data_IF_703593985322
#
_entry.id   IF_703593985322
#
_cell.length_a   1.000
_cell.length_b   1.000
_cell.length_c   1.000
_cell.angle_alpha   90.00
_cell.angle_beta   90.00
_cell.angle_gamma   90.00
#
_symmetry.space_group_name_H-M   'P 1'
#
loop_
_entity.id
_entity.type
_entity.pdbx_description
1 polymer ?
#
# COMPACT_ATOMS: atom_id res chain seq x y z
N UNK A 1 -0.41 -10.22 17.55
CA UNK A 1 0.16 -9.46 16.77
C UNK A 1 -0.15 -9.76 15.20
N UNK A 2 -0.78 -9.07 14.52
CA UNK A 2 -1.00 -9.28 13.24
C UNK A 2 0.60 -9.84 12.60
N UNK A 3 0.66 -10.33 11.43
CA UNK A 3 1.56 -10.52 10.51
C UNK A 3 1.92 -9.76 9.38
N UNK A 4 2.43 -8.27 9.71
CA UNK A 4 2.33 -7.53 8.28
C UNK A 4 3.17 -7.65 7.31
N UNK A 5 3.67 -8.94 7.16
CA UNK A 5 4.87 -8.95 6.13
C UNK A 5 4.63 -9.35 5.17
N UNK A 6 3.68 -9.71 4.35
CA UNK A 6 2.85 -9.42 3.19
C UNK A 6 2.00 -8.15 3.04
N UNK A 7 2.01 -7.17 4.13
CA UNK A 7 1.50 -5.84 3.79
C UNK A 7 2.93 -4.85 3.48
N UNK A 8 3.69 -5.04 4.69
CA UNK A 8 4.98 -4.09 4.12
C UNK A 8 6.07 -4.48 3.59
N UNK A 9 6.09 -5.88 2.77
CA UNK A 9 6.99 -6.61 2.07
C UNK A 9 6.60 -7.77 1.32
N UNK A 10 5.66 -7.07 -0.06
CA UNK A 10 5.41 -7.94 -0.88
C UNK A 10 6.53 -8.79 -1.55
N UNK A 11 6.09 -9.82 -2.18
CA UNK A 11 6.84 -10.90 -3.24
C UNK A 11 6.05 -10.44 -4.60
N UNK A 12 4.75 -10.77 -4.49
CA UNK A 12 3.71 -9.88 -5.44
C UNK A 12 2.77 -8.99 -5.31
N UNK A 13 2.64 -7.72 -6.09
CA UNK A 13 1.29 -6.65 -5.59
C UNK A 13 0.65 -6.54 -6.98
N UNK A 14 -1.03 -6.63 -7.01
CA UNK A 14 -1.51 -6.23 -7.70
C UNK A 14 -2.30 -5.15 -7.71
N UNK A 15 -2.48 -3.88 -9.03
CA UNK A 15 -3.23 -2.65 -8.60
C UNK A 15 -4.81 -3.02 -9.34
N UNK A 16 -5.73 -2.81 -8.53
CA UNK A 16 -7.09 -2.93 -9.06
C UNK A 16 -7.52 -1.50 -9.57
N UNK A 17 -7.59 -1.72 -10.07
CA UNK A 17 -8.19 0.05 -11.48
C UNK A 17 -7.16 0.62 -11.98
N UNK A 18 -5.76 -0.37 -12.18
CA UNK A 18 -4.69 0.31 -12.66
C UNK A 18 -5.21 1.01 -14.41
N UNK A 19 -4.12 2.52 -14.79
CA UNK A 19 -4.63 2.97 -15.86
C UNK A 19 -3.45 3.53 -15.92
N UNK A 20 -2.90 3.58 -17.71
CA UNK A 20 -2.12 3.78 -18.40
C UNK A 20 -2.11 5.27 -18.23
N UNK A 21 -3.25 6.46 -18.17
CA UNK A 21 -3.24 7.47 -17.84
C UNK A 21 -2.27 8.43 -16.43
N UNK A 22 -1.10 8.41 -16.51
CA UNK A 22 -0.70 9.14 -15.69
C UNK A 22 -0.83 10.26 -15.22
N UNK A 23 -1.60 10.99 -15.85
CA UNK A 23 -2.75 12.54 -14.97
C UNK A 23 -3.67 11.45 -14.53
N UNK A 24 -3.80 11.16 -13.96
CA UNK A 24 -5.03 9.82 -13.07
C UNK A 24 -4.24 9.83 -11.73
N UNK A 25 -5.12 9.84 -10.65
CA UNK A 25 -4.40 8.94 -9.74
C UNK A 25 -4.13 7.60 -9.54
N UNK A 26 -4.77 7.06 -10.58
CA UNK A 26 -4.91 4.93 -10.99
C UNK A 26 -3.34 5.08 -11.40
N UNK A 27 -2.74 6.13 -12.61
CA UNK A 27 -1.76 6.14 -13.33
C UNK A 27 -0.67 6.04 -12.72
N UNK A 28 -0.86 7.31 -11.63
CA UNK A 28 0.36 7.93 -11.22
C UNK A 28 0.87 6.35 -10.27
N UNK A 29 -0.16 5.76 -9.54
CA UNK A 29 0.30 4.57 -8.83
C UNK A 29 1.39 3.64 -9.49
N UNK A 30 0.51 3.65 -10.90
CA UNK A 30 1.11 2.65 -11.66
C UNK A 30 2.87 3.37 -11.73
N UNK A 31 3.04 4.52 -12.70
CA UNK A 31 3.86 4.97 -12.29
C UNK A 31 5.32 4.90 -11.56
N UNK A 32 4.52 5.44 -10.13
CA UNK A 32 5.45 5.23 -8.61
C UNK A 32 5.70 3.61 -9.02
N UNK A 33 5.04 2.83 -8.75
CA UNK A 33 5.46 1.41 -8.56
C UNK A 33 6.68 1.12 -9.47
N UNK A 34 6.53 1.60 -10.65
CA UNK A 34 7.88 1.29 -11.84
C UNK A 34 8.87 2.05 -11.60
N UNK A 35 8.96 2.90 -10.91
CA UNK A 35 9.99 3.98 -10.98
C UNK A 35 10.91 3.84 -10.39
N UNK A 36 10.90 2.86 -9.27
CA UNK A 36 11.76 2.80 -8.65
C UNK A 36 12.72 1.71 -8.22
N UNK A 37 12.56 0.55 -9.57
CA UNK A 37 13.42 -0.56 -9.35
C UNK A 37 12.71 -1.67 -8.53
N UNK A 38 11.42 -1.51 -8.01
CA UNK A 38 11.16 -2.30 -7.20
C UNK A 38 11.36 -4.36 -8.10
N UNK A 39 11.68 -4.80 -6.99
CA UNK A 39 12.61 -6.56 -7.39
C UNK A 39 10.84 -7.45 -7.51
N UNK A 40 10.17 -7.07 -6.68
CA UNK A 40 8.71 -7.98 -6.75
C UNK A 40 8.26 -7.88 -8.13
N UNK A 41 6.76 -8.82 -8.45
CA UNK A 41 5.89 -8.48 -9.13
C UNK A 41 4.82 -7.88 -9.58
N UNK A 42 4.85 -7.09 -10.32
CA UNK A 42 3.40 -6.40 -10.04
C UNK A 42 2.81 -6.69 -11.54
N UNK A 43 1.24 -6.58 -11.24
CA UNK A 43 0.07 -7.19 -12.35
C UNK A 43 -1.12 -5.95 -11.98
N UNK A 44 -1.06 -5.29 -13.06
CA UNK A 44 -2.40 -4.58 -13.65
C UNK A 44 -3.47 -5.01 -13.43
N UNK A 45 -4.33 -4.54 -12.38
CA UNK A 45 -5.89 -4.96 -13.05
C UNK A 45 -6.43 -4.17 -13.64
N UNK A 46 -7.12 -4.14 -15.01
CA UNK A 46 -7.62 -3.60 -15.75
C UNK A 46 -8.75 -3.86 -16.35
N UNK A 47 -10.10 -3.70 -16.53
CA UNK A 47 -11.19 -4.27 -17.58
C UNK A 47 -11.00 -3.85 -19.06
N UNK A 48 -10.22 -2.74 -19.24
CA UNK A 48 -9.99 -1.77 -19.99
C UNK A 48 -9.23 -1.48 -21.35
N UNK A 49 -8.31 -1.91 -20.18
CA UNK A 49 -6.67 -1.68 -20.96
C UNK A 49 -6.15 -3.13 -20.69
N UNK A 50 -5.65 -4.28 -22.11
CA UNK A 50 -5.06 -5.39 -22.38
C UNK A 50 -3.43 -5.16 -21.85
N UNK A 51 -2.98 -3.78 -21.73
CA UNK A 51 -1.45 -3.90 -21.46
C UNK A 51 -1.37 -2.34 -20.95
N UNK A 52 -0.76 -1.97 -19.58
CA UNK A 52 -0.46 -0.84 -19.03
C UNK A 52 0.97 -0.90 -18.56
N UNK A 53 1.89 0.58 -19.24
CA UNK A 53 3.35 0.73 -19.03
C UNK A 53 4.14 -0.66 -19.53
N UNK A 54 3.61 -1.51 -20.55
CA UNK A 54 4.52 -2.71 -20.65
C UNK A 54 4.30 -3.45 -20.05
N UNK A 55 3.48 -3.80 -18.91
CA UNK A 55 2.84 -5.12 -18.32
C UNK A 55 1.98 -5.46 -18.78
N UNK A 56 1.51 -6.55 -18.88
CA UNK A 56 0.26 -7.55 -18.85
C UNK A 56 -0.69 -7.02 -18.05
N UNK A 57 -2.19 -6.51 -18.43
CA UNK A 57 -3.11 -6.33 -17.52
C UNK A 57 -3.90 -7.20 -17.71
N UNK A 58 -4.74 -7.98 -16.36
CA UNK A 58 -5.68 -9.16 -16.36
C UNK A 58 -6.99 -8.13 -16.22
N UNK A 59 -8.20 -8.80 -16.66
CA UNK A 59 -9.75 -8.66 -16.36
C UNK A 59 -9.70 -8.49 -14.64
N UNK A 60 -9.62 -9.17 -14.09
CA UNK A 60 -9.45 -9.68 -12.63
C UNK A 60 -8.50 -10.11 -11.87
N UNK A 61 -8.33 -10.13 -10.75
CA UNK A 61 -7.78 -10.64 -10.01
C UNK A 61 -7.47 -12.00 -9.88
N UNK A 62 -9.01 -12.77 -10.41
CA UNK A 62 -8.90 -14.34 -10.62
C UNK A 62 -8.63 -14.86 -11.86
N UNK A 63 -8.04 -13.93 -12.73
CA UNK A 63 -6.87 -13.88 -14.24
C UNK A 63 -5.43 -14.50 -13.84
N UNK A 64 -5.21 -13.09 -12.53
CA UNK A 64 -3.58 -13.58 -12.48
C UNK A 64 -2.78 -15.02 -12.37
N UNK A 65 -1.91 -15.28 -12.63
CA UNK A 65 -1.64 -16.46 -12.24
C UNK A 65 -0.74 -17.39 -11.44
N UNK A 66 -0.46 -16.22 -10.61
CA UNK A 66 0.66 -16.62 -9.30
C UNK A 66 -0.31 -15.97 -8.45
N UNK A 67 0.20 -16.18 -6.61
CA UNK A 67 -0.45 -15.94 -5.24
C UNK A 67 -0.09 -13.97 -5.66
N UNK A 68 -0.97 -13.43 -4.88
CA UNK A 68 -0.45 -11.72 -4.84
C UNK A 68 -0.65 -12.03 -3.21
N UNK A 69 0.75 -10.80 -2.85
CA UNK A 69 0.66 -10.50 -1.21
C UNK A 69 -0.18 -9.49 -1.44
N UNK A 70 -0.33 -8.67 -2.32
CA UNK A 70 -0.57 -7.13 -1.81
C UNK A 70 -1.58 -6.73 -2.75
N UNK A 71 -2.58 -6.70 -2.85
CA UNK A 71 -3.77 -5.82 -3.54
C UNK A 71 -3.66 -4.28 -3.31
N UNK A 72 -3.64 -3.39 -3.97
CA UNK A 72 -4.01 -1.94 -4.46
C UNK A 72 -4.67 -1.74 -4.84
N UNK A 73 -6.41 -0.74 -3.91
CA UNK A 73 -7.85 -0.73 -4.38
C UNK A 73 -7.50 0.51 -4.97
N UNK A 74 -7.52 1.43 -6.12
CA UNK A 74 -8.33 2.56 -6.44
C UNK A 74 -9.35 2.24 -7.29
N UNK A 75 -10.33 2.14 -7.15
CA UNK A 75 -11.83 1.99 -7.58
C UNK A 75 -12.75 2.53 -6.82
N UNK A 76 -14.17 2.75 -7.13
CA UNK A 76 -15.33 3.65 -6.40
C UNK A 76 -15.53 2.77 -5.28
N UNK A 77 -15.71 3.32 -4.09
CA UNK A 77 -15.93 2.80 -2.75
C UNK A 77 -16.86 1.92 -2.94
N UNK A 78 -18.03 2.01 -3.29
CA UNK A 78 -19.15 1.20 -3.72
C UNK A 78 -19.24 -0.35 -4.20
N UNK A 79 -17.45 -0.54 -4.76
CA UNK A 79 -16.96 -1.82 -5.38
C UNK A 79 -15.92 -2.52 -4.51
N UNK A 80 -15.39 -1.67 -3.63
CA UNK A 80 -14.06 -2.07 -3.00
C UNK A 80 -14.79 -3.44 -2.29
N UNK A 81 -16.01 -3.23 -1.30
CA UNK A 81 -16.25 -4.77 -0.45
C UNK A 81 -16.09 -5.70 -1.12
N UNK A 82 -17.02 -6.30 -2.79
CA UNK A 82 -17.00 -7.30 -3.79
C UNK A 82 -16.22 -7.66 -3.94
N UNK A 83 -14.86 -6.35 -4.53
CA UNK A 83 -13.53 -6.72 -4.91
C UNK A 83 -12.80 -7.56 -3.75
N UNK A 84 -12.80 -6.73 -2.29
CA UNK A 84 -11.93 -7.54 -1.18
C UNK A 84 -12.69 -9.49 -1.04
N UNK A 85 -13.81 -9.16 -1.14
CA UNK A 85 -14.49 -10.77 -1.42
C UNK A 85 -13.94 -11.83 -2.59
N UNK A 86 -13.34 -11.50 -3.36
CA UNK A 86 -13.22 -11.71 -4.52
C UNK A 86 -11.35 -12.00 -4.16
N UNK A 87 -10.92 -10.98 -3.50
CA UNK A 87 -9.04 -10.99 -3.43
C UNK A 87 -9.18 -12.33 -2.14
N UNK A 88 -10.25 -12.28 -1.21
CA UNK A 88 -10.25 -13.39 -0.45
C UNK A 88 -10.47 -14.66 -0.86
N UNK A 89 -11.14 -14.74 -2.12
CA UNK A 89 -11.42 -16.28 -2.48
C UNK A 89 -10.10 -16.43 -3.43
N UNK A 90 -9.11 -15.90 -3.82
CA UNK A 90 -8.07 -15.85 -4.41
C UNK A 90 -6.93 -15.73 -3.10
N UNK A 91 -7.02 -15.93 -1.91
CA UNK A 91 -5.78 -15.95 -0.78
C UNK A 91 -4.96 -14.47 -0.49
N UNK A 92 -5.56 -14.07 -1.18
CA UNK A 92 -4.88 -12.37 -1.05
C UNK A 92 -4.53 -11.95 -0.01
N UNK A 93 -3.48 -11.86 0.63
CA UNK A 93 -3.09 -11.64 1.93
C UNK A 93 -3.61 -10.39 2.92
N UNK A 94 -3.41 -9.26 2.24
CA UNK A 94 -3.11 -8.12 2.76
C UNK A 94 -3.89 -6.93 1.36
N UNK A 95 -4.61 -5.93 1.72
CA UNK A 95 -5.37 -5.27 0.93
C UNK A 95 -4.75 -3.74 1.33
N UNK A 96 -4.55 -2.82 0.30
CA UNK A 96 -4.31 -1.61 0.55
C UNK A 96 -5.17 -0.60 -0.18
N UNK A 97 -6.58 0.07 0.71
CA UNK A 97 -7.86 0.75 -0.20
C UNK A 97 -7.15 2.23 0.24
N UNK A 98 -6.80 2.95 -1.02
CA UNK A 98 -6.40 4.41 -1.69
C UNK A 98 -7.73 4.97 -1.81
N UNK A 99 -8.82 4.37 -2.47
CA UNK A 99 -10.48 5.30 -2.26
C UNK A 99 -11.00 5.79 -1.31
N UNK A 100 -11.12 6.64 -1.70
CA UNK A 100 -12.26 7.53 -0.21
C UNK A 100 -13.83 7.41 -1.18
N UNK A 101 -14.75 7.66 -0.22
CA UNK A 101 -16.02 7.30 -0.04
C UNK A 101 -16.14 6.46 1.01
N UNK A 102 -15.30 6.43 1.92
CA UNK A 102 -16.35 5.75 3.54
C UNK A 102 -16.77 6.77 4.33
N UNK A 103 -16.38 5.94 5.37
CA UNK A 103 -16.78 7.16 6.81
C UNK A 103 -16.72 8.59 6.90
N UNK A 104 -15.42 8.98 6.37
CA UNK A 104 -14.86 10.15 6.22
C UNK A 104 -15.85 11.11 5.45
N UNK A 105 -16.92 10.32 4.86
CA UNK A 105 -17.84 11.25 4.13
C UNK A 105 -19.09 11.74 4.98
N UNK A 106 -18.79 11.02 5.78
CA UNK A 106 -19.64 11.58 6.76
C UNK A 106 -21.49 11.09 6.34
N UNK A 107 -21.58 10.10 5.77
CA UNK A 107 -22.95 9.99 5.13
C UNK A 107 -23.30 8.54 5.99
N UNK A 108 -24.10 7.76 5.61
CA UNK A 108 -25.14 6.67 6.49
C UNK A 108 -24.18 5.38 5.37
N UNK A 109 -24.47 5.88 4.12
CA UNK A 109 -23.97 5.20 3.15
C UNK A 109 -22.10 4.64 3.30
N UNK A 110 -21.55 5.85 3.42
CA UNK A 110 -20.42 5.59 3.81
C UNK A 110 -19.74 4.53 5.22
N UNK A 111 -20.45 5.00 5.83
CA UNK A 111 -20.10 4.30 7.26
C UNK A 111 -20.84 2.93 7.22
N UNK A 112 -21.23 2.20 6.16
CA UNK A 112 -21.81 1.18 6.23
C UNK A 112 -21.00 0.48 5.29
N UNK A 113 -20.25 1.03 3.86
CA UNK A 113 -18.93 1.04 3.53
C UNK A 113 -17.94 0.25 4.22
N UNK A 114 -17.76 1.21 4.59
CA UNK A 114 -16.56 0.69 5.98
C UNK A 114 -16.65 -0.16 6.71
N UNK A 115 -17.65 -0.71 7.32
CA UNK A 115 -17.98 -1.38 8.49
C UNK A 115 -18.32 -2.80 7.61
N UNK A 116 -18.49 -3.02 6.48
CA UNK A 116 -17.76 -3.83 5.54
C UNK A 116 -16.84 -4.74 5.57
N UNK A 117 -15.53 -3.36 5.15
CA UNK A 117 -14.07 -3.65 4.96
C UNK A 117 -13.74 -4.77 6.42
N UNK A 118 -14.19 -4.10 7.87
CA UNK A 118 -13.90 -4.91 9.06
C UNK A 118 -14.59 -6.08 9.09
N UNK A 119 -15.77 -6.40 8.71
CA UNK A 119 -16.07 -7.80 8.25
C UNK A 119 -15.64 -8.91 7.71
N UNK A 120 -15.35 -8.16 7.06
CA UNK A 120 -14.55 -9.03 5.88
C UNK A 120 -12.99 -9.51 6.46
N UNK A 121 -11.93 -8.34 7.06
CA UNK A 121 -11.42 -8.48 7.46
C UNK A 121 -11.12 -9.76 8.87
N UNK A 122 -11.99 -9.48 9.68
CA UNK A 122 -12.01 -10.35 10.87
C UNK A 122 -12.34 -11.44 10.43
N UNK A 123 -13.20 -11.70 9.20
CA UNK A 123 -13.65 -13.62 8.77
C UNK A 123 -12.43 -13.80 7.83
N UNK A 124 -11.57 -13.02 7.30
CA UNK A 124 -10.57 -13.57 6.21
C UNK A 124 -9.69 -13.81 6.92
N UNK A 125 -8.89 -13.09 7.92
CA UNK A 125 -7.81 -12.76 8.56
C UNK A 125 -6.79 -12.10 7.50
N UNK A 126 -7.85 -11.06 6.39
CA UNK A 126 -6.64 -10.51 5.34
C UNK A 126 -6.20 -8.83 6.43
N UNK A 127 -4.95 -8.54 6.16
CA UNK A 127 -4.96 -6.90 6.69
C UNK A 127 -4.94 -6.51 5.65
N UNK A 128 -5.99 -5.19 6.18
CA UNK A 128 -6.96 -3.99 5.19
C UNK A 128 -6.30 -3.03 5.97
N UNK A 129 -5.47 -2.40 5.39
CA UNK A 129 -4.92 -0.84 5.79
C UNK A 129 -6.00 0.13 4.54
N UNK A 130 -6.23 1.38 5.31
CA UNK A 130 -7.34 2.21 5.03
C UNK A 130 -8.22 2.18 5.14
N UNK A 131 -9.66 2.15 4.81
CA UNK A 131 -9.61 2.96 3.52
C UNK A 131 -9.08 4.70 3.35
N UNK A 132 -9.19 5.66 2.32
CA UNK A 132 -8.93 6.81 2.57
C UNK A 132 -7.38 6.86 2.30
N UNK A 133 -6.62 6.37 2.35
CA UNK A 133 -5.20 6.47 2.27
C UNK A 133 -4.06 7.15 0.91
N UNK A 134 -3.45 7.59 1.61
CA UNK A 134 -2.33 7.71 0.31
C UNK A 134 -1.40 6.82 -0.50
N UNK A 135 -1.02 5.93 0.57
CA UNK A 135 -0.51 4.24 0.38
C UNK A 135 0.90 4.79 1.24
N UNK A 136 1.58 3.80 1.17
CA UNK A 136 3.06 4.02 1.71
C UNK A 136 4.34 3.79 0.82
N UNK A 137 5.34 3.91 1.36
CA UNK A 137 6.88 3.77 0.94
C UNK A 137 7.72 2.81 1.78
N UNK A 138 8.14 1.64 1.07
CA UNK A 138 9.18 1.06 1.94
C UNK A 138 10.81 1.13 1.24
N UNK A 139 11.30 2.47 1.77
CA UNK A 139 12.49 2.59 1.23
C UNK A 139 13.29 1.44 0.74
N UNK A 140 13.64 0.11 1.83
CA UNK A 140 14.54 -0.73 1.44
C UNK A 140 14.40 -1.47 0.22
N UNK A 141 13.13 -1.90 -0.03
CA UNK A 141 12.42 -2.43 -1.20
C UNK A 141 12.12 -1.56 -2.34
N UNK A 142 12.36 -0.35 -2.23
CA UNK A 142 11.77 0.79 -2.96
C UNK A 142 10.42 0.51 -3.83
N UNK A 143 9.74 0.10 -2.97
CA UNK A 143 8.28 -0.30 -3.39
C UNK A 143 7.48 0.98 -2.39
N UNK A 144 6.80 1.32 -3.41
CA UNK A 144 5.97 3.05 -3.18
C UNK A 144 4.55 2.96 -3.87
N UNK A 145 3.76 1.87 -3.01
CA UNK A 145 2.07 1.42 -3.79
C UNK A 145 1.62 3.19 -3.20
N UNK A 146 1.82 4.60 -4.02
CA UNK A 146 1.54 5.52 -3.45
C UNK A 146 1.03 6.43 -4.63
N UNK A 147 0.59 7.55 -4.51
CA UNK A 147 0.33 8.62 -5.45
C UNK A 147 0.99 9.58 -5.45
N UNK A 148 1.73 9.56 -4.22
CA UNK A 148 1.83 10.82 -3.10
C UNK A 148 3.49 11.60 -4.09
N UNK A 149 3.44 12.52 -4.19
CA UNK A 149 4.06 13.29 -5.55
C UNK A 149 5.60 13.33 -4.81
N UNK A 150 5.71 13.83 -3.73
CA UNK A 150 7.14 13.21 -2.68
C UNK A 150 7.86 12.37 -2.96
N UNK A 151 7.64 10.87 -3.53
CA UNK A 151 7.87 9.84 -4.51
C UNK A 151 8.04 9.48 -5.80
N UNK A 152 7.55 10.62 -6.53
CA UNK A 152 7.06 10.06 -7.70
C UNK A 152 8.16 11.23 -8.60
N UNK A 153 9.27 10.50 -9.02
CA UNK A 153 10.24 10.97 -9.77
C UNK A 153 11.36 10.15 -10.37
N UNK A 154 11.74 10.12 -11.19
CA UNK A 154 13.31 9.38 -11.75
C UNK A 154 14.56 9.81 -10.61
N UNK A 155 15.12 8.49 -10.41
CA UNK A 155 16.39 9.01 -9.66
C UNK A 155 16.17 9.56 -8.53
N UNK A 156 15.31 8.97 -7.29
CA UNK A 156 14.94 9.18 -6.26
C UNK A 156 15.89 8.24 -5.19
N UNK A 157 16.73 8.89 -4.73
CA UNK A 157 17.87 8.05 -3.76
C UNK A 157 16.48 7.83 -2.69
N UNK A 158 16.00 6.69 -2.34
CA UNK A 158 15.05 6.22 -1.44
C UNK A 158 15.69 5.78 -0.23
N UNK A 159 17.04 5.57 0.16
CA UNK A 159 17.88 5.02 0.93
C UNK A 159 19.00 5.60 1.31
N UNK A 160 19.06 6.79 1.95
CA UNK A 160 20.46 7.23 2.07
C UNK A 160 21.35 5.99 3.02
N UNK A 161 23.05 6.02 2.58
CA UNK A 161 24.03 5.05 3.45
C UNK A 161 24.03 5.25 4.71
N UNK A 162 22.52 4.79 5.82
CA UNK A 162 22.82 5.05 7.29
C UNK A 162 22.62 3.53 7.61
N UNK A 163 22.83 2.75 8.88
CA UNK A 163 22.79 1.46 9.37
C UNK A 163 21.31 1.40 9.87
N UNK A 164 21.22 0.25 10.00
CA UNK A 164 19.53 -0.21 9.65
C UNK A 164 19.06 0.36 11.39
N UNK A 165 19.54 0.17 12.02
CA UNK A 165 19.23 0.63 13.54
C UNK A 165 19.10 1.76 13.87
N UNK A 166 19.11 3.15 12.87
CA UNK A 166 19.19 4.48 12.85
C UNK A 166 18.19 5.51 11.73
N UNK A 167 17.39 4.38 11.36
CA UNK A 167 16.44 5.19 10.39
C UNK A 167 15.16 5.36 11.15
N UNK A 168 14.18 6.34 10.26
CA UNK A 168 13.00 7.17 10.78
C UNK A 168 11.62 5.88 10.13
N UNK A 169 10.66 5.65 10.70
CA UNK A 169 9.54 5.32 10.23
C UNK A 169 8.65 6.49 10.71
N UNK A 170 8.10 6.67 9.69
CA UNK A 170 7.08 7.77 9.63
C UNK A 170 5.70 7.17 9.94
N UNK A 171 4.72 7.04 10.89
CA UNK A 171 3.14 6.45 10.31
C UNK A 171 2.14 7.62 10.72
N UNK A 172 1.94 7.96 9.82
CA UNK A 172 0.40 8.97 9.84
C UNK A 172 -0.91 8.74 9.35
N UNK A 173 -2.31 9.28 10.29
CA UNK A 173 -3.26 8.75 9.13
C UNK A 173 -3.18 9.87 8.20
N UNK A 174 -3.08 11.14 8.03
CA UNK A 174 -3.13 11.62 7.38
C UNK A 174 -1.75 11.75 6.10
N UNK A 175 -2.07 11.38 4.39
CA UNK A 175 -1.16 11.08 3.46
C UNK A 175 -0.55 12.56 3.42
N UNK A 176 -0.65 13.43 3.24
CA UNK A 176 -0.24 14.47 2.67
C UNK A 176 0.90 15.14 4.20
N UNK A 177 0.31 15.03 5.22
CA UNK A 177 1.35 14.70 6.52
C UNK A 177 2.54 13.78 6.45
N UNK A 178 1.94 12.92 6.47
CA UNK A 178 2.93 11.33 6.54
C UNK A 178 3.98 11.80 5.35
N UNK A 179 3.56 12.08 4.04
CA UNK A 179 4.58 12.48 2.94
C UNK A 179 5.43 13.43 2.85
N UNK A 180 4.77 14.71 3.80
CA UNK A 180 5.34 16.04 4.11
C UNK A 180 6.63 15.44 4.97
N UNK A 181 7.00 15.06 5.86
CA UNK A 181 8.27 14.90 6.15
C UNK A 181 9.50 14.06 5.70
N UNK A 182 8.65 12.84 4.68
CA UNK A 182 10.03 12.35 3.58
C UNK A 182 10.29 13.61 3.15
N UNK A 183 9.54 14.35 2.17
CA UNK A 183 9.83 15.46 1.47
C UNK A 183 10.86 16.35 2.20
N UNK A 184 10.43 16.82 3.35
CA UNK A 184 10.95 17.67 3.93
C UNK A 184 12.49 17.48 4.63
N UNK A 185 12.67 15.80 4.97
CA UNK A 185 13.58 15.21 5.50
C UNK A 185 14.86 14.83 4.26
N UNK A 186 14.12 14.62 3.31
CA UNK A 186 15.01 13.84 2.19
C UNK A 186 16.26 14.99 2.10
N UNK A 187 16.58 15.80 1.64
CA UNK A 187 17.13 16.87 1.45
C UNK A 187 18.76 17.06 2.41
N UNK A 188 18.14 16.91 3.80
CA UNK A 188 18.80 16.81 4.76
C UNK A 188 19.28 15.72 4.90
N UNK A 189 19.36 14.60 3.85
CA UNK A 189 19.46 13.37 4.49
C UNK A 189 18.99 12.01 5.56
N UNK A 190 17.74 12.45 5.77
CA UNK A 190 17.14 11.65 7.21
C UNK A 190 17.17 10.48 6.88
N UNK A 191 17.37 9.75 7.49
CA UNK A 191 17.15 8.06 6.54
C UNK A 191 16.15 7.41 7.35
N UNK A 192 15.72 7.62 6.13
CA UNK A 192 13.66 6.93 6.33
C UNK A 192 13.88 5.54 5.79
N UNK A 193 12.63 4.93 6.42
CA UNK A 193 12.84 3.04 6.53
C UNK A 193 11.37 2.77 5.88
N UNK A 194 10.74 3.87 6.19
CA UNK A 194 9.23 3.64 6.20
C UNK A 194 8.48 5.10 5.75
N UNK A 195 7.52 5.32 5.32
CA UNK A 195 6.57 6.06 5.31
C UNK A 195 4.77 5.90 4.98
N UNK A 196 4.32 5.45 6.09
CA UNK A 196 3.01 4.75 5.99
C UNK A 196 2.01 5.68 6.21
N UNK A 197 0.89 5.68 5.48
CA UNK A 197 -0.33 6.12 5.86
C UNK A 197 -1.57 5.74 5.87
N UNK A 198 -2.32 5.44 6.89
CA UNK A 198 -3.30 4.19 7.28
C UNK A 198 -4.71 4.77 6.63
N UNK A 199 -4.90 6.44 6.52
CA UNK A 199 -6.10 6.69 6.58
C UNK A 199 -7.36 6.87 7.12
N UNK A 200 -8.37 6.05 7.44
CA UNK A 200 -10.12 6.16 8.50
C UNK A 200 -9.39 5.01 9.27
N UNK A 201 -8.55 4.13 8.93
CA UNK A 201 -8.32 3.17 9.89
C UNK A 201 -9.48 2.41 10.39
N UNK A 202 -9.89 1.73 9.01
CA UNK A 202 -10.95 0.77 9.50
C UNK A 202 -11.04 -0.58 10.01
N UNK A 203 -9.24 -1.16 9.82
CA UNK A 203 -9.14 -2.25 10.31
C UNK A 203 -7.63 -2.36 11.04
N UNK A 204 -6.66 -2.02 9.77
CA UNK A 204 -5.52 -1.81 10.31
C UNK A 204 -5.08 -0.25 11.20
N UNK A 205 -4.52 -0.43 12.17
CA UNK A 205 -4.37 0.92 12.98
C UNK A 205 -3.09 1.76 12.78
N UNK A 206 -2.43 2.45 13.13
CA UNK A 206 -1.31 2.85 13.22
C UNK A 206 -0.26 1.98 14.28
N UNK A 207 -0.85 1.86 15.56
CA UNK A 207 -0.20 1.53 16.56
C UNK A 207 -0.44 -0.33 15.96
N UNK A 208 -0.87 -0.52 15.56
CA UNK A 208 -0.40 -2.23 15.19
C UNK A 208 0.85 -2.24 14.18
N UNK A 209 0.96 -0.87 13.43
CA UNK A 209 2.08 -0.29 12.54
C UNK A 209 3.52 -0.50 13.29
N UNK A 210 3.12 0.24 13.99
CA UNK A 210 4.50 0.84 15.49
C UNK A 210 4.78 -0.74 15.86
N UNK A 211 3.77 -1.35 16.57
CA UNK A 211 4.04 -2.56 17.47
C UNK A 211 4.73 -3.60 16.50
N UNK A 212 4.29 -3.88 14.81
CA UNK A 212 5.12 -4.60 14.23
C UNK A 212 6.52 -4.10 13.87
N UNK A 213 6.74 -2.66 13.85
CA UNK A 213 8.57 -2.41 13.31
C UNK A 213 9.06 -2.23 14.38
N UNK A 214 8.74 -2.34 15.68
CA UNK A 214 9.20 -2.57 16.65
C UNK A 214 9.87 -3.83 16.70
N UNK A 215 9.03 -4.93 16.93
CA UNK A 215 9.52 -6.66 16.68
C UNK A 215 10.16 -6.55 15.83
N UNK A 216 10.01 -6.29 15.07
CA UNK A 216 10.89 -6.06 13.47
C UNK A 216 12.37 -6.04 13.85
N UNK A 217 12.63 -4.53 14.79
CA UNK A 217 13.71 -4.23 15.07
C UNK A 217 14.48 -4.97 16.33
N UNK A 218 14.00 -5.79 17.05
CA UNK A 218 14.11 -6.83 17.91
C UNK A 218 15.09 -8.10 17.59
N UNK A 219 13.82 -8.38 16.45
CA UNK A 219 14.74 -9.78 15.82
C UNK A 219 15.66 -10.02 15.12
N UNK A 220 15.51 -9.02 14.17
CA UNK A 220 16.95 -8.16 13.80
C UNK A 220 18.43 -8.36 14.25
N UNK A 221 18.21 -7.78 15.78
CA UNK A 221 19.29 -7.67 16.43
C UNK A 221 19.57 -8.86 17.19
N UNK A 222 18.71 -9.78 17.17
CA UNK A 222 19.00 -11.49 18.35
C UNK A 222 19.27 -12.44 17.18
N UNK A 223 19.59 -12.03 15.87
CA UNK A 223 20.60 -12.69 14.69
C UNK A 223 21.57 -12.59 14.40
N UNK A 224 21.97 -10.86 14.82
CA UNK A 224 23.72 -10.61 14.35
C UNK A 224 24.49 -10.33 15.76
N UNK A 225 23.98 -11.62 16.68
CA UNK A 225 24.48 -11.91 18.39
C UNK A 225 24.83 -13.54 17.82
#
# INVERSE_FOLDING_TARGET
MADLSAFLSPKTVAVIGASPDTTSLRGRIMKVLLCHDFKGKVFPISRSHPEIMGLKAFPTISDVPEQVDLAVLIIPAIYVADTLEECAKHRVKSALILSSGFAEDSSEDGDLLQKKLLDISKRTNMVISGPNSEGYANMALKLCPTFSPAVDGENIELMPSWPAKKRIAVIAQSGGMGFSFYDRGRPKNLPFSYVITTGNEACLESLDIVEYLICLLYTSDAADE
#
